data_IF_348539690990
#
_entry.id   IF_348539690990
#
_cell.length_a   1.000
_cell.length_b   1.000
_cell.length_c   1.000
_cell.angle_alpha   90.00
_cell.angle_beta   90.00
_cell.angle_gamma   90.00
#
_symmetry.space_group_name_H-M   'P 1'
#
loop_
_entity.id
_entity.type
_entity.pdbx_description
1 polymer ?
#
# COMPACT_ATOMS: atom_id res chain seq x y z
N UNK A 1 -15.58 5.63 16.18
CA UNK A 1 -15.06 5.52 14.95
C UNK A 1 -14.34 4.48 14.70
N UNK A 2 -14.05 3.53 14.62
CA UNK A 2 -14.98 2.39 14.38
C UNK A 2 -14.69 1.30 13.04
N UNK A 3 -15.02 0.49 13.83
CA UNK A 3 -13.79 -0.83 13.31
C UNK A 3 -14.44 -1.34 12.11
N UNK A 4 -16.10 -0.75 11.82
CA UNK A 4 -16.84 -1.98 10.81
C UNK A 4 -16.34 -2.03 9.39
N UNK A 5 -15.26 -1.47 9.63
CA UNK A 5 -14.72 -1.86 7.78
C UNK A 5 -14.31 -3.25 7.38
N UNK A 6 -13.81 -3.93 9.06
CA UNK A 6 -12.79 -5.11 9.49
C UNK A 6 -13.89 -6.17 9.61
N UNK A 7 -14.37 -7.51 8.58
CA UNK A 7 -15.06 -8.61 8.93
C UNK A 7 -14.48 -9.44 8.76
N UNK A 8 -14.36 -10.56 9.69
CA UNK A 8 -13.91 -11.85 9.65
C UNK A 8 -13.88 -12.30 8.19
N UNK A 9 -12.57 -12.31 7.48
CA UNK A 9 -12.66 -13.53 6.30
C UNK A 9 -13.40 -14.79 6.70
N UNK A 10 -13.46 -15.77 5.05
CA UNK A 10 -14.47 -17.02 5.30
C UNK A 10 -12.86 -17.43 5.44
N UNK A 11 -12.90 -18.80 6.10
CA UNK A 11 -11.98 -19.75 6.23
C UNK A 11 -11.53 -20.26 4.76
N UNK A 12 -10.39 -20.46 4.38
CA UNK A 12 -9.77 -21.27 3.20
C UNK A 12 -10.88 -21.88 2.67
N UNK A 13 -11.08 -22.74 1.88
CA UNK A 13 -11.98 -23.74 1.29
C UNK A 13 -11.35 -24.91 1.52
N UNK A 14 -11.80 -26.24 1.82
CA UNK A 14 -10.86 -27.33 2.29
C UNK A 14 -9.89 -27.69 1.28
N UNK A 15 -8.94 -27.98 1.75
CA UNK A 15 -8.00 -28.66 1.00
C UNK A 15 -7.04 -27.55 -0.10
N UNK A 16 -7.49 -26.20 0.71
CA UNK A 16 -6.67 -25.35 -0.55
C UNK A 16 -5.93 -24.35 0.49
N UNK A 17 -4.96 -23.81 0.14
CA UNK A 17 -4.22 -22.66 1.13
C UNK A 17 -4.38 -21.15 0.12
N UNK A 18 -4.88 -20.33 0.68
CA UNK A 18 -4.62 -18.96 -0.01
C UNK A 18 -3.50 -18.13 0.75
N UNK A 19 -2.74 -17.74 -0.66
CA UNK A 19 -1.71 -17.33 -1.05
C UNK A 19 -2.00 -15.58 -1.00
N UNK A 20 -0.97 -14.93 -0.31
CA UNK A 20 -1.44 -13.70 -0.48
C UNK A 20 0.10 -12.95 -0.11
N UNK A 21 -0.31 -11.57 -0.81
CA UNK A 21 1.38 -10.62 -1.42
C UNK A 21 1.25 -10.06 0.20
N UNK A 22 2.47 -10.26 0.45
CA UNK A 22 3.19 -8.98 1.56
C UNK A 22 3.35 -7.43 0.81
N UNK A 23 3.70 -6.93 1.71
CA UNK A 23 4.30 -5.57 1.15
C UNK A 23 5.75 -5.71 0.56
N UNK A 24 6.36 -6.62 1.08
CA UNK A 24 7.64 -6.88 0.43
C UNK A 24 7.51 -7.40 -0.70
N UNK A 25 6.92 -8.80 -1.05
CA UNK A 25 6.39 -9.66 -2.13
C UNK A 25 6.34 -7.87 -3.40
N UNK A 26 5.33 -7.48 -2.79
CA UNK A 26 5.01 -6.09 -3.63
C UNK A 26 6.37 -5.22 -4.03
N UNK A 27 7.35 -4.67 -2.77
CA UNK A 27 8.22 -4.21 -3.04
C UNK A 27 9.45 -4.63 -4.34
N UNK A 28 9.22 -6.09 -4.24
CA UNK A 28 10.35 -7.17 -5.20
C UNK A 28 10.03 -6.73 -6.39
N UNK A 29 8.70 -6.32 -6.89
CA UNK A 29 8.34 -6.35 -7.99
C UNK A 29 8.82 -5.14 -8.49
N UNK A 30 8.96 -4.23 -8.23
CA UNK A 30 9.03 -2.90 -8.21
C UNK A 30 11.19 -2.61 -7.65
N UNK A 31 11.43 -3.24 -7.60
CA UNK A 31 12.99 -3.07 -7.02
C UNK A 31 12.69 -2.37 -5.66
N UNK A 32 12.11 -1.83 -4.82
CA UNK A 32 11.87 -1.25 -3.63
C UNK A 32 11.91 -2.51 -2.62
N UNK A 33 12.08 -1.44 -1.17
CA UNK A 33 12.07 -2.23 0.02
C UNK A 33 9.99 -2.21 0.07
N UNK A 34 9.78 -3.06 0.98
CA UNK A 34 8.53 -3.05 1.60
C UNK A 34 8.27 -1.62 2.43
N UNK A 35 9.11 -1.09 3.21
CA UNK A 35 8.85 0.06 3.94
C UNK A 35 8.15 1.29 2.92
N UNK A 36 9.08 1.08 1.52
CA UNK A 36 8.49 1.79 0.38
C UNK A 36 7.45 2.00 0.02
N UNK A 37 6.64 0.48 0.10
CA UNK A 37 5.29 -0.10 -0.14
C UNK A 37 4.22 1.03 1.35
N UNK A 38 4.94 0.41 2.23
CA UNK A 38 4.17 1.77 3.19
C UNK A 38 3.76 2.54 3.44
N UNK A 39 5.16 3.67 2.89
CA UNK A 39 5.14 4.94 2.46
C UNK A 39 4.08 5.50 1.56
N UNK A 40 3.55 4.43 0.36
CA UNK A 40 2.92 4.65 -0.47
C UNK A 40 1.78 4.23 0.11
N UNK A 41 1.47 3.52 1.07
CA UNK A 41 -0.02 3.77 1.67
C UNK A 41 -0.25 4.97 2.39
N UNK A 42 0.40 5.15 3.37
CA UNK A 42 0.33 6.49 4.41
C UNK A 42 0.19 7.93 3.45
N UNK A 43 1.00 7.71 2.63
CA UNK A 43 0.70 9.10 1.43
C UNK A 43 -0.30 9.12 0.79
N UNK A 44 -1.26 7.82 -0.07
CA UNK A 44 -2.22 8.33 -0.59
C UNK A 44 -3.54 7.81 0.15
N UNK A 45 -3.21 7.49 1.65
CA UNK A 45 -4.37 7.24 2.22
C UNK A 45 -5.06 8.22 2.53
N UNK A 46 -4.26 9.28 2.51
CA UNK A 46 -4.92 10.76 3.49
C UNK A 46 -5.80 11.75 2.49
N UNK A 47 -6.23 11.36 1.30
CA UNK A 47 -7.53 11.80 0.76
C UNK A 47 -7.27 12.83 -0.55
N UNK A 48 -5.82 13.21 -0.40
CA UNK A 48 -5.51 14.72 -1.24
C UNK A 48 -4.80 13.74 -2.81
N UNK A 49 -4.92 12.97 -3.10
CA UNK A 49 -4.69 12.15 -4.08
C UNK A 49 -5.40 11.58 -4.61
N UNK A 50 -6.01 12.07 -5.92
CA UNK A 50 -6.53 11.55 -7.00
C UNK A 50 -6.96 10.01 -7.41
N UNK A 51 -5.74 9.06 -6.95
CA UNK A 51 -5.59 7.65 -6.95
C UNK A 51 -4.79 6.89 -5.94
N UNK A 52 -5.60 6.49 -4.79
CA UNK A 52 -5.31 6.11 -3.52
C UNK A 52 -4.24 4.57 -4.05
N UNK A 53 -3.85 4.87 -2.39
CA UNK A 53 -2.57 2.76 -3.25
C UNK A 53 -3.66 1.82 -3.12
N UNK A 54 -4.06 1.03 -3.70
CA UNK A 54 -5.13 -0.48 -3.54
C UNK A 54 -5.00 -0.98 -2.45
N UNK A 55 -6.48 -1.08 -1.86
CA UNK A 55 -6.76 -1.23 -0.55
C UNK A 55 -5.90 -2.90 -0.21
N UNK A 56 -5.72 -3.43 0.67
CA UNK A 56 -5.55 -4.83 1.23
C UNK A 56 -6.69 -5.64 0.80
N UNK A 57 -6.52 -7.11 0.88
CA UNK A 57 -7.74 -7.41 0.31
C UNK A 57 -7.71 -8.31 2.40
N UNK A 58 -7.30 -8.45 2.82
CA UNK A 58 -6.82 -9.37 3.93
C UNK A 58 -5.96 -8.88 4.71
N UNK A 59 -6.06 -8.56 6.78
CA UNK A 59 -5.26 -8.20 7.73
C UNK A 59 -4.61 -9.37 7.73
N UNK A 60 -3.49 -9.93 8.25
CA UNK A 60 -3.34 -11.08 8.39
C UNK A 60 -2.17 -10.67 9.72
N UNK A 61 -2.47 -11.29 11.30
CA UNK A 61 -1.59 -10.61 12.42
C UNK A 61 -1.24 -8.90 12.11
N UNK A 62 -2.24 -8.12 11.84
CA UNK A 62 -1.79 -6.75 11.83
C UNK A 62 -0.92 -6.53 10.06
N UNK A 63 -0.75 -7.53 9.79
CA UNK A 63 0.17 -7.36 8.18
C UNK A 63 -0.96 -7.30 7.33
N UNK A 64 -0.72 -5.97 5.93
CA UNK A 64 -1.77 -5.97 5.25
C UNK A 64 -1.26 -7.01 3.73
N UNK A 65 -2.61 -7.63 3.06
CA UNK A 65 -2.18 -9.16 2.44
C UNK A 65 -2.50 -8.43 0.89
N UNK A 66 -2.04 -8.84 0.02
CA UNK A 66 -2.95 -8.46 -1.36
C UNK A 66 -3.08 -9.93 -2.10
N UNK A 67 -4.01 -10.18 -3.00
CA UNK A 67 -4.35 -11.24 -3.65
C UNK A 67 -3.47 -10.83 -4.72
N UNK A 68 -2.55 -12.24 -5.16
CA UNK A 68 -1.98 -12.17 -6.81
C UNK A 68 -2.21 -11.58 -7.69
N UNK A 69 -3.73 -11.65 -7.76
CA UNK A 69 -4.79 -11.15 -8.98
C UNK A 69 -4.60 -9.41 -9.08
N UNK A 70 -4.44 -8.75 -8.23
CA UNK A 70 -4.41 -7.48 -7.94
C UNK A 70 -3.08 -7.05 -8.35
N UNK A 71 -2.06 -8.30 -8.75
CA UNK A 71 -0.49 -7.68 -9.59
C UNK A 71 -1.07 -6.26 -10.78
N UNK A 72 -2.00 -6.55 -11.53
CA UNK A 72 -2.00 -5.91 -12.87
C UNK A 72 -2.69 -3.96 -12.44
N UNK A 73 -3.31 -4.51 -11.23
CA UNK A 73 -4.10 -2.78 -10.83
C UNK A 73 -2.83 -2.13 -9.84
N UNK A 74 -1.97 -2.57 -9.34
CA UNK A 74 -0.88 -2.61 -8.71
C UNK A 74 -0.07 -1.53 -9.36
N UNK A 75 0.63 -2.32 -10.65
CA UNK A 75 0.86 -1.61 -11.84
C UNK A 75 0.11 -0.64 -12.42
N UNK A 76 -0.70 -0.76 -12.74
CA UNK A 76 -1.21 -0.11 -13.29
C UNK A 76 -1.32 1.46 -12.32
N UNK A 77 -1.07 0.98 -11.06
CA UNK A 77 -1.09 2.25 -10.22
C UNK A 77 0.41 3.12 -10.45
N UNK A 78 1.14 2.16 -10.16
CA UNK A 78 2.96 2.40 -10.08
C UNK A 78 3.11 3.07 -11.15
N UNK A 79 2.56 3.09 -12.76
CA UNK A 79 2.69 3.65 -13.78
C UNK A 79 2.04 4.97 -13.39
N UNK A 80 1.00 4.55 -13.47
CA UNK A 80 0.06 6.61 -13.06
C UNK A 80 0.34 7.49 -12.17
N UNK A 81 1.39 7.09 -10.82
CA UNK A 81 1.70 7.66 -10.00
C UNK A 81 2.71 9.28 -10.76
N UNK A 82 2.51 10.04 -10.26
CA UNK A 82 3.33 11.18 -10.25
C UNK A 82 4.32 10.53 -9.82
N UNK A 83 5.45 10.42 -10.84
CA UNK A 83 6.70 10.57 -10.45
C UNK A 83 7.38 11.22 -9.37
N UNK A 84 8.86 11.11 -8.90
CA UNK A 84 9.36 11.09 -7.64
C UNK A 84 9.83 12.97 -7.97
N UNK A 85 8.58 14.04 -7.72
CA UNK A 85 8.57 14.87 -8.36
C UNK A 85 7.97 15.73 -7.70
N UNK A 86 6.27 15.56 -8.08
CA UNK A 86 5.02 15.95 -7.89
C UNK A 86 4.41 16.42 -6.51
N UNK A 87 4.96 15.62 -5.80
CA UNK A 87 4.21 16.07 -4.48
C UNK A 87 4.72 16.00 -3.30
N UNK A 88 6.05 16.48 -2.93
CA UNK A 88 6.67 15.38 -1.65
C UNK A 88 8.15 16.57 -2.30
N UNK A 89 7.97 18.27 -1.81
CA UNK A 89 9.07 19.23 -1.20
C UNK A 89 9.04 19.06 0.07
N UNK A 90 10.15 18.01 0.78
CA UNK A 90 10.02 17.96 1.77
C UNK A 90 10.26 19.56 2.85
N UNK A 91 9.32 20.23 3.13
CA UNK A 91 9.78 21.20 3.78
C UNK A 91 11.39 21.64 4.42
N UNK A 92 12.20 21.91 4.26
CA UNK A 92 13.35 22.05 4.56
C UNK A 92 13.27 23.38 5.51
N UNK A 93 13.36 22.86 6.76
CA UNK A 93 13.13 23.37 7.67
C UNK A 93 14.19 24.72 7.15
N UNK A 94 13.96 26.05 7.45
CA UNK A 94 14.94 27.11 7.00
C UNK A 94 15.41 27.47 8.57
N UNK A 95 16.55 26.80 8.62
CA UNK A 95 17.07 27.56 9.82
C UNK A 95 17.18 29.08 9.91
N UNK A 96 16.64 29.98 10.41
CA UNK A 96 16.61 31.20 11.07
C UNK A 96 17.79 31.40 11.64
N UNK A 97 18.47 32.58 11.54
CA UNK A 97 19.40 33.24 12.38
C UNK A 97 18.86 34.30 13.09
N UNK A 98 19.02 33.57 14.30
CA UNK A 98 19.79 35.19 14.82
C UNK A 98 20.89 34.91 15.68
#
# INVERSE_FOLDING_TARGET
MGDDYLTDGPPAPEGKVLRYLSRDDIGKWFGVSGDAVRKWQDRYESGETYRPFPAPDILHDGKPGWSPRREPEIWAWYRGRPGRGAGGGRPRKTSQPE
#
